data_IF_557912356109
#
_entry.id   IF_557912356109
#
_cell.length_a   1.000
_cell.length_b   1.000
_cell.length_c   1.000
_cell.angle_alpha   90.00
_cell.angle_beta   90.00
_cell.angle_gamma   90.00
#
_symmetry.space_group_name_H-M   'P 1'
#
loop_
_entity.id
_entity.type
_entity.pdbx_description
1 polymer ?
#
# COMPACT_ATOMS: atom_id res chain seq x y z
N UNK A 1 -45.62 -14.41 -2.05
CA UNK A 1 -44.31 -13.81 -2.52
C UNK A 1 -43.51 -13.48 -1.51
N UNK A 2 -42.66 -14.86 -1.76
CA UNK A 2 -41.12 -14.75 -0.93
C UNK A 2 -40.40 -13.92 -1.40
N UNK A 3 -40.12 -12.84 -0.76
CA UNK A 3 -39.05 -11.98 -1.46
C UNK A 3 -37.53 -12.63 -0.81
N UNK A 4 -36.84 -13.40 -1.41
CA UNK A 4 -35.64 -13.80 -0.91
C UNK A 4 -34.81 -12.70 -0.81
N UNK A 5 -34.02 -12.76 0.43
CA UNK A 5 -33.51 -11.65 0.31
C UNK A 5 -31.86 -11.77 -0.26
N UNK A 6 -31.83 -10.62 -0.88
CA UNK A 6 -30.45 -10.70 -1.80
C UNK A 6 -30.08 -9.28 -0.88
N UNK A 7 -28.42 -9.48 -1.21
CA UNK A 7 -27.74 -8.07 -0.69
C UNK A 7 -28.15 -6.96 -1.25
N UNK A 8 -28.42 -6.75 -2.61
CA UNK A 8 -29.06 -5.57 -2.76
C UNK A 8 -30.66 -4.82 -2.16
N UNK A 9 -31.54 -5.71 -1.56
CA UNK A 9 -32.44 -5.62 -0.57
C UNK A 9 -31.71 -4.92 0.62
N UNK A 10 -30.60 -5.25 1.43
CA UNK A 10 -30.11 -4.80 2.86
C UNK A 10 -30.10 -3.64 2.70
N UNK A 11 -29.90 -2.68 3.65
CA UNK A 11 -29.47 -0.94 3.83
C UNK A 11 -27.65 -1.20 4.32
N UNK A 12 -27.82 -0.07 3.54
CA UNK A 12 -26.22 -0.06 2.96
C UNK A 12 -25.24 -0.10 3.99
N UNK A 13 -25.41 0.05 5.63
CA UNK A 13 -25.03 -0.01 6.71
C UNK A 13 -24.31 -1.83 6.81
N UNK A 14 -25.63 -2.59 6.24
CA UNK A 14 -25.76 -4.06 6.68
C UNK A 14 -24.73 -4.52 5.76
N UNK A 15 -24.97 -3.96 4.20
CA UNK A 15 -24.32 -4.32 3.08
C UNK A 15 -22.42 -4.04 3.36
N UNK A 16 -22.53 -2.40 4.10
CA UNK A 16 -20.83 -2.49 4.50
C UNK A 16 -20.79 -3.51 5.74
N UNK A 17 -20.88 -3.44 6.49
CA UNK A 17 -20.99 -4.20 7.70
C UNK A 17 -20.24 -5.99 6.73
N UNK A 18 -21.13 -6.28 6.13
CA UNK A 18 -20.71 -7.65 5.06
C UNK A 18 -19.83 -7.36 4.29
N UNK A 19 -19.51 -6.83 3.47
CA UNK A 19 -18.14 -6.68 2.78
C UNK A 19 -17.26 -6.31 3.45
N UNK A 20 -17.34 -6.03 4.76
CA UNK A 20 -15.82 -5.35 5.48
C UNK A 20 -15.14 -6.46 5.87
N UNK A 21 -16.25 -7.77 6.34
CA UNK A 21 -15.34 -8.81 6.82
C UNK A 21 -15.17 -9.91 5.82
N UNK A 22 -15.05 -9.31 4.64
CA UNK A 22 -14.38 -9.90 3.39
C UNK A 22 -12.95 -9.59 3.27
N UNK A 23 -12.43 -10.93 3.07
CA UNK A 23 -10.85 -10.93 2.98
C UNK A 23 -10.48 -9.87 1.33
N UNK A 24 -9.38 -9.09 1.38
CA UNK A 24 -9.19 -8.46 -0.03
C UNK A 24 -8.87 -9.28 -1.28
N UNK A 25 -8.83 -10.46 -0.89
CA UNK A 25 -9.02 -11.29 -2.36
C UNK A 25 -9.86 -11.84 -2.96
N UNK A 26 -10.95 -12.31 -1.67
CA UNK A 26 -12.57 -12.43 -1.90
C UNK A 26 -13.24 -10.89 -2.30
N UNK A 27 -12.91 -10.07 -1.88
CA UNK A 27 -13.62 -8.70 -2.11
C UNK A 27 -13.43 -7.97 -3.46
N UNK A 28 -11.80 -8.17 -3.93
CA UNK A 28 -11.65 -7.93 -5.41
C UNK A 28 -12.26 -8.81 -6.40
N UNK A 29 -12.90 -9.98 -6.21
CA UNK A 29 -13.42 -11.36 -7.10
C UNK A 29 -14.75 -10.42 -7.32
N UNK A 30 -15.32 -10.44 -5.79
CA UNK A 30 -17.11 -9.89 -5.63
C UNK A 30 -17.41 -8.40 -6.44
N UNK A 31 -16.24 -7.99 -5.93
CA UNK A 31 -16.16 -6.50 -6.51
C UNK A 31 -16.28 -6.02 -7.90
N UNK A 32 -16.47 -7.52 -8.93
CA UNK A 32 -16.29 -7.13 -10.18
C UNK A 32 -17.42 -8.16 -10.57
N UNK A 33 -18.63 -8.12 -10.19
CA UNK A 33 -19.81 -9.42 -10.03
C UNK A 33 -20.68 -7.96 -10.30
N UNK A 34 -20.83 -7.16 -9.71
CA UNK A 34 -21.93 -5.75 -9.27
C UNK A 34 -21.52 -4.47 -9.27
N UNK A 35 -21.86 -3.79 -10.39
CA UNK A 35 -21.65 -2.47 -9.80
C UNK A 35 -22.26 -1.65 -8.28
N UNK A 36 -22.91 -2.33 -7.55
CA UNK A 36 -23.23 -1.66 -6.41
C UNK A 36 -21.97 -2.30 -5.47
N UNK A 37 -21.73 -3.75 -5.76
CA UNK A 37 -20.49 -4.42 -4.79
C UNK A 37 -19.62 -3.58 -4.82
N UNK A 38 -18.69 -3.37 -6.32
CA UNK A 38 -17.82 -2.50 -6.56
C UNK A 38 -18.07 -1.06 -6.30
N UNK A 39 -18.85 -0.11 -5.80
CA UNK A 39 -18.90 1.08 -5.37
C UNK A 39 -18.87 0.87 -4.24
N UNK A 40 -19.08 -0.20 -3.28
CA UNK A 40 -18.73 -0.47 -2.01
C UNK A 40 -17.51 -1.28 -1.27
N UNK A 41 -17.18 -1.96 -2.04
CA UNK A 41 -15.62 -2.72 -2.08
C UNK A 41 -14.79 -1.98 -2.42
N UNK A 42 -14.95 -1.01 -3.67
CA UNK A 42 -13.53 -0.60 -3.41
C UNK A 42 -12.86 0.58 -2.42
N UNK A 43 -13.89 1.46 -2.11
CA UNK A 43 -13.00 2.27 -0.95
C UNK A 43 -12.49 1.26 0.59
N UNK A 44 -13.09 0.04 0.42
CA UNK A 44 -12.37 -1.07 1.04
C UNK A 44 -11.26 -1.73 0.86
N UNK A 45 -11.44 -1.85 -0.46
CA UNK A 45 -10.12 -2.34 -0.65
C UNK A 45 -8.71 -1.62 -1.28
N UNK A 46 -8.80 -0.19 -0.90
CA UNK A 46 -7.83 0.65 -1.82
C UNK A 46 -7.81 1.91 -0.48
N UNK A 47 -8.66 2.02 0.54
CA UNK A 47 -8.37 3.30 1.77
C UNK A 47 -7.24 2.72 2.63
N UNK A 48 -6.96 1.87 3.24
CA UNK A 48 -6.43 0.89 3.83
C UNK A 48 -5.67 -0.34 3.16
N UNK A 49 -3.74 0.14 3.08
CA UNK A 49 -3.15 -0.31 2.22
C UNK A 49 -2.05 -1.53 3.54
N UNK A 50 -2.14 -2.66 3.93
CA UNK A 50 -1.51 -3.10 5.06
C UNK A 50 -0.80 -4.19 4.26
N UNK A 51 0.24 -4.19 3.85
CA UNK A 51 1.31 -5.22 3.31
C UNK A 51 1.92 -6.02 4.04
N UNK A 52 2.11 -5.75 4.94
CA UNK A 52 3.02 -6.77 6.15
C UNK A 52 1.97 -8.30 6.84
N UNK A 53 2.32 -8.78 6.85
CA UNK A 53 1.63 -10.30 7.30
C UNK A 53 1.42 -10.13 9.05
N UNK A 54 0.29 -10.76 9.47
CA UNK A 54 -0.51 -10.90 10.15
C UNK A 54 0.52 -10.76 11.58
N UNK A 55 0.45 -10.28 12.75
CA UNK A 55 1.44 -10.09 13.76
C UNK A 55 2.68 -9.64 13.50
N UNK A 56 2.86 -8.77 12.99
CA UNK A 56 4.41 -8.10 12.59
C UNK A 56 4.33 -6.77 13.44
N UNK A 57 2.95 -6.04 13.68
CA UNK A 57 3.51 -5.30 14.54
C UNK A 57 3.15 -5.59 16.26
N UNK A 58 3.33 -6.66 16.32
CA UNK A 58 3.23 -7.31 17.59
C UNK A 58 4.08 -8.30 17.92
N UNK A 59 5.37 -8.46 16.93
CA UNK A 59 6.42 -9.18 16.93
C UNK A 59 7.55 -7.90 17.59
N UNK A 60 8.79 -9.05 18.17
CA UNK A 60 9.76 -8.47 18.67
C UNK A 60 10.83 -7.16 17.45
N UNK A 61 10.68 -7.35 16.09
CA UNK A 61 11.16 -6.96 15.39
C UNK A 61 10.79 -5.64 15.00
N UNK A 62 9.48 -5.36 15.12
CA UNK A 62 8.70 -3.76 15.02
C UNK A 62 9.53 -3.15 16.32
N UNK A 63 10.33 -1.77 15.68
CA UNK A 63 9.91 -0.49 16.89
C UNK A 63 9.02 0.16 17.42
N UNK A 64 8.81 -0.31 18.65
CA UNK A 64 7.49 0.04 19.46
C UNK A 64 7.25 1.83 19.81
N UNK A 65 7.56 2.14 19.56
CA UNK A 65 7.63 3.56 19.46
C UNK A 65 7.68 4.55 17.73
N UNK A 66 6.89 5.34 17.49
CA UNK A 66 5.57 5.70 18.00
C UNK A 66 4.94 4.50 17.99
N UNK A 67 3.93 3.88 18.42
CA UNK A 67 3.56 3.17 18.25
C UNK A 67 2.08 2.70 16.49
N UNK A 68 2.03 1.70 16.09
CA UNK A 68 1.66 2.20 14.86
C UNK A 68 0.03 2.99 14.93
N UNK A 69 -0.24 3.57 13.90
CA UNK A 69 -1.09 4.79 13.51
C UNK A 69 -2.44 4.09 14.28
N UNK A 70 -2.82 3.14 13.72
CA UNK A 70 -4.03 2.48 13.67
C UNK A 70 -3.83 0.68 14.68
N UNK A 71 -4.79 0.33 15.52
CA UNK A 71 -4.96 -0.54 16.19
C UNK A 71 -4.66 -2.32 15.01
N UNK A 72 -3.88 -2.88 15.80
CA UNK A 72 -3.22 -4.16 14.61
C UNK A 72 -3.87 -4.91 14.96
N UNK A 73 -4.98 -5.11 15.83
CA UNK A 73 -6.17 -6.33 15.88
C UNK A 73 -7.77 -5.67 14.42
N UNK A 74 -7.28 -4.16 13.85
CA UNK A 74 -7.93 -4.10 13.12
C UNK A 74 -7.55 -3.52 11.77
N UNK A 75 -6.65 -4.55 11.43
CA UNK A 75 -5.61 -3.47 10.19
C UNK A 75 -6.11 -5.13 8.86
N UNK A 76 -6.35 -4.98 7.72
CA UNK A 76 -6.95 -5.52 6.78
C UNK A 76 -5.53 -6.60 6.28
N UNK A 77 -4.72 -7.43 7.45
CA UNK A 77 -3.56 -8.07 7.42
C UNK A 77 -3.99 -9.41 6.49
N UNK A 78 -2.61 -9.72 5.76
CA UNK A 78 -2.59 -10.47 4.78
C UNK A 78 -2.09 -11.81 6.07
N UNK A 79 -3.05 -12.98 5.53
CA UNK A 79 -2.95 -14.27 6.23
C UNK A 79 -1.25 -15.15 6.06
N UNK A 80 -0.97 -15.24 7.12
CA UNK A 80 0.33 -15.76 7.22
C UNK A 80 0.72 -16.69 6.53
N UNK A 81 1.39 -17.16 5.25
CA UNK A 81 1.60 -18.25 4.35
C UNK A 81 1.96 -19.26 5.33
N UNK A 82 1.46 -20.90 5.39
CA UNK A 82 1.44 -21.61 6.41
C UNK A 82 3.47 -22.02 6.66
N UNK A 83 4.19 -21.66 5.70
CA UNK A 83 5.58 -21.88 5.86
C UNK A 83 6.62 -21.15 5.14
N UNK A 84 5.94 -19.39 5.26
CA UNK A 84 6.76 -18.33 5.51
C UNK A 84 7.81 -18.15 6.09
N UNK A 85 8.92 -17.44 5.68
CA UNK A 85 10.27 -16.61 6.44
C UNK A 85 10.41 -15.02 6.33
N UNK A 86 9.42 -14.47 6.17
CA UNK A 86 8.64 -13.46 5.99
C UNK A 86 8.57 -12.92 4.53
N UNK A 87 9.28 -13.43 3.81
CA UNK A 87 9.50 -12.82 2.42
C UNK A 87 7.69 -12.48 1.73
N UNK A 88 7.08 -13.22 2.56
CA UNK A 88 5.41 -12.67 1.91
C UNK A 88 5.18 -11.51 1.77
N UNK A 89 5.51 -10.23 2.89
CA UNK A 89 4.88 -9.26 2.71
C UNK A 89 6.75 -8.24 1.29
N UNK A 90 7.74 -8.89 1.69
CA UNK A 90 8.07 -7.97 0.80
C UNK A 90 7.88 -8.26 -0.72
N UNK A 91 7.67 -9.90 -1.30
CA UNK A 91 6.83 -9.82 -2.66
C UNK A 91 5.02 -9.24 -2.81
N UNK A 92 4.61 -8.81 -1.96
CA UNK A 92 3.47 -8.27 -1.74
C UNK A 92 3.85 -7.12 -2.39
N UNK A 93 4.67 -5.94 -0.98
CA UNK A 93 4.88 -4.82 -1.44
C UNK A 93 5.49 -4.61 -2.97
N UNK A 94 6.83 -5.39 -3.15
CA UNK A 94 6.98 -5.73 -4.58
C UNK A 94 6.22 -5.62 -5.80
N UNK A 95 5.17 -6.76 -5.88
CA UNK A 95 3.96 -6.58 -6.73
C UNK A 95 3.38 -5.18 -6.93
N UNK A 96 2.71 -5.13 -5.44
CA UNK A 96 1.92 -3.69 -5.46
C UNK A 96 2.71 -2.48 -6.16
N UNK A 97 3.92 -2.65 -5.76
CA UNK A 97 4.69 -1.31 -6.91
C UNK A 97 4.90 -1.44 -7.53
N UNK A 98 5.19 -2.57 -8.31
CA UNK A 98 5.35 -2.85 -9.86
C UNK A 98 4.34 -2.48 -10.43
N UNK A 99 3.42 -2.89 -10.09
CA UNK A 99 1.56 -2.68 -10.28
C UNK A 99 1.57 -1.36 -10.70
N UNK A 100 1.95 -0.51 -9.76
CA UNK A 100 1.94 0.93 -9.55
C UNK A 100 2.95 1.62 -10.59
N UNK A 101 4.38 1.03 -11.05
CA UNK A 101 5.05 1.45 -11.90
C UNK A 101 4.89 1.39 -13.45
N UNK A 102 4.05 0.07 -13.53
CA UNK A 102 3.71 -0.13 -14.82
C UNK A 102 2.27 1.08 -15.46
N UNK A 103 1.26 0.89 -14.33
CA UNK A 103 0.63 1.82 -14.37
C UNK A 103 0.80 3.62 -14.33
N UNK A 104 1.90 3.86 -14.09
CA UNK A 104 2.34 5.26 -14.32
C UNK A 104 3.06 5.37 -16.05
N UNK A 105 3.78 4.61 -16.46
CA UNK A 105 3.65 4.29 -17.49
C UNK A 105 2.60 4.19 -19.14
N UNK A 106 1.61 3.09 -18.19
CA UNK A 106 0.48 2.73 -19.26
C UNK A 106 -0.87 3.67 -19.41
N UNK A 107 -0.85 3.96 -17.82
CA UNK A 107 -2.19 4.90 -17.63
C UNK A 107 -2.12 5.51 -16.18
N UNK A 108 -1.44 6.82 -16.33
CA UNK A 108 -0.83 7.80 -15.21
C UNK A 108 -2.40 8.30 -14.61
N UNK A 109 -3.36 8.13 -15.23
CA UNK A 109 -4.58 8.82 -15.06
C UNK A 109 -5.34 7.71 -13.71
N UNK A 110 -4.96 6.40 -14.22
CA UNK A 110 -5.44 5.48 -13.34
C UNK A 110 -4.39 5.55 -12.35
N UNK A 111 -3.39 5.52 -12.00
CA UNK A 111 -2.30 5.19 -11.19
C UNK A 111 -2.78 6.47 -10.38
N UNK A 112 -3.16 7.80 -10.25
CA UNK A 112 -3.74 9.21 -9.94
C UNK A 112 -5.09 8.89 -9.36
N UNK A 113 -5.72 8.29 -9.82
CA UNK A 113 -7.47 7.80 -9.96
C UNK A 113 -7.23 6.78 -8.20
N UNK A 114 -6.21 5.47 -8.80
CA UNK A 114 -6.25 4.67 -7.93
C UNK A 114 -5.59 5.23 -6.41
N UNK A 115 -4.76 5.37 -6.38
CA UNK A 115 -3.65 6.34 -5.23
C UNK A 115 -4.06 7.32 -4.46
N UNK A 116 -4.86 7.99 -5.13
CA UNK A 116 -5.66 9.17 -4.07
C UNK A 116 -6.56 8.69 -3.38
N UNK A 117 -6.94 7.60 -3.47
CA UNK A 117 -7.96 6.68 -2.08
C UNK A 117 -7.50 6.20 -1.56
N UNK A 118 -6.30 6.05 -1.48
CA UNK A 118 -5.44 5.26 0.18
C UNK A 118 -4.98 6.37 0.70
N UNK A 119 -5.56 6.13 2.36
CA UNK A 119 -5.78 6.76 3.10
C UNK A 119 -4.85 6.71 3.85
N UNK A 120 -4.68 5.19 4.11
CA UNK A 120 -3.34 4.39 5.30
C UNK A 120 -2.28 3.04 4.41
N UNK A 121 -1.16 3.62 4.48
CA UNK A 121 -0.08 2.44 3.36
C UNK A 121 0.99 2.81 4.87
N UNK A 122 0.94 1.09 5.39
CA UNK A 122 1.99 0.62 5.92
C UNK A 122 2.48 -0.76 5.52
N UNK A 123 3.87 -0.35 4.64
CA UNK A 123 4.55 -1.48 3.92
C UNK A 123 6.11 -1.79 4.25
N UNK A 124 6.47 -2.46 3.76
CA UNK A 124 8.10 -2.88 3.96
C UNK A 124 8.27 -2.00 2.19
N UNK A 125 9.57 -1.74 2.22
CA UNK A 125 10.27 -0.98 1.02
C UNK A 125 11.70 -1.38 0.33
N UNK A 126 11.53 -1.71 -0.65
CA UNK A 126 13.07 -1.91 -1.37
C UNK A 126 13.45 -0.34 -2.39
N UNK A 127 14.28 0.16 -2.03
CA UNK A 127 14.79 1.56 -3.09
C UNK A 127 15.08 0.54 -4.73
N UNK A 128 15.31 -0.52 -4.55
CA UNK A 128 16.14 -1.08 -5.75
C UNK A 128 14.82 -1.93 -6.37
N UNK A 129 14.02 -1.89 -5.98
CA UNK A 129 12.76 -2.28 -6.97
C UNK A 129 12.53 -1.52 -8.29
N UNK A 130 12.47 -2.39 -9.65
CA UNK A 130 12.10 -1.82 -10.68
C UNK A 130 11.46 -3.27 -11.42
N UNK A 131 10.33 -2.46 -11.97
CA UNK A 131 9.77 -3.54 -12.91
C UNK A 131 10.78 -4.64 -13.98
N UNK A 132 10.54 -5.83 -14.36
CA UNK A 132 11.37 -6.10 -15.07
C UNK A 132 10.63 -6.38 -16.28
N UNK A 133 11.17 -6.38 -17.14
CA UNK A 133 10.52 -6.35 -18.62
C UNK A 133 10.47 -8.08 -18.40
N UNK A 134 9.27 -8.08 -19.16
CA UNK A 134 8.73 -10.01 -19.27
C UNK A 134 9.80 -10.81 -20.18
N UNK A 135 10.30 -10.35 -21.38
CA UNK A 135 10.61 -10.74 -22.05
C UNK A 135 12.44 -10.93 -22.14
N UNK A 136 13.11 -9.81 -21.41
CA UNK A 136 14.97 -9.52 -21.25
C UNK A 136 15.21 -10.25 -20.13
N UNK A 137 14.55 -10.42 -19.11
CA UNK A 137 14.76 -10.04 -17.29
C UNK A 137 16.09 -8.73 -17.43
N UNK A 138 15.52 -7.29 -18.31
CA UNK A 138 16.28 -6.63 -18.46
C UNK A 138 15.38 -5.51 -17.66
N UNK A 139 16.65 -4.73 -16.37
CA UNK A 139 15.41 -3.52 -15.79
C UNK A 139 14.65 -2.58 -17.11
N UNK A 140 13.39 -2.49 -16.82
CA UNK A 140 13.14 -1.36 -17.32
C UNK A 140 13.12 -0.35 -16.99
N UNK A 141 14.29 0.51 -17.64
CA UNK A 141 14.70 1.99 -17.07
C UNK A 141 13.15 2.95 -17.57
N UNK A 142 12.47 3.15 -18.15
CA UNK A 142 11.70 3.89 -18.59
C UNK A 142 10.94 3.93 -17.76
N UNK A 143 10.40 3.50 -16.25
CA UNK A 143 9.67 3.63 -15.09
C UNK A 143 10.09 3.97 -14.20
N UNK A 144 9.48 4.65 -13.13
CA UNK A 144 9.96 5.45 -12.29
C UNK A 144 10.73 4.66 -11.36
N UNK A 145 10.97 5.22 -10.24
CA UNK A 145 11.86 4.57 -9.34
C UNK A 145 10.74 4.55 -8.26
N UNK A 146 10.29 3.32 -7.12
CA UNK A 146 9.81 3.37 -6.02
C UNK A 146 9.27 4.46 -5.71
N UNK A 147 10.44 5.00 -4.99
CA UNK A 147 10.53 6.42 -3.95
C UNK A 147 8.98 7.18 -5.21
N UNK A 148 9.68 7.85 -6.44
CA UNK A 148 8.68 8.57 -6.99
C UNK A 148 7.16 8.37 -6.92
N UNK A 149 6.76 7.05 -6.70
CA UNK A 149 5.59 6.63 -6.63
C UNK A 149 4.78 7.55 -5.41
N UNK A 150 5.14 8.23 -4.25
CA UNK A 150 4.70 8.76 -2.97
C UNK A 150 4.45 9.72 -3.14
N UNK A 151 4.42 11.04 -4.11
CA UNK A 151 3.86 12.03 -4.58
C UNK A 151 2.19 11.90 -5.23
N UNK A 152 2.03 10.44 -5.67
CA UNK A 152 0.75 10.32 -6.24
C UNK A 152 -0.03 9.72 -5.34
N UNK A 153 -0.40 9.36 -3.75
CA UNK A 153 -0.89 9.38 -2.54
C UNK A 153 -0.75 10.69 -2.18
N UNK A 154 -1.74 11.55 -2.88
CA UNK A 154 -1.80 12.76 -2.67
C UNK A 154 -3.63 13.10 -0.75
N UNK A 155 -3.78 11.72 -0.83
CA UNK A 155 -5.16 12.17 0.13
C UNK A 155 -4.36 11.21 1.40
N UNK A 156 -3.07 10.52 1.45
CA UNK A 156 -2.69 9.82 2.62
C UNK A 156 -2.14 10.71 3.88
N UNK A 157 -3.25 9.67 4.75
CA UNK A 157 -2.96 10.29 6.12
C UNK A 157 -2.21 9.82 7.15
N UNK A 158 -1.83 8.51 7.15
CA UNK A 158 -1.12 7.40 7.77
C UNK A 158 0.09 6.95 6.75
N UNK A 159 1.44 7.12 7.11
CA UNK A 159 2.60 6.38 6.23
C UNK A 159 3.11 5.63 7.42
N UNK A 160 3.19 4.32 6.94
CA UNK A 160 4.50 3.41 7.94
C UNK A 160 5.32 2.80 7.05
N UNK A 161 6.36 3.53 6.59
CA UNK A 161 7.85 2.84 5.92
C UNK A 161 8.48 1.93 6.05
N UNK A 162 8.98 0.70 5.90
CA UNK A 162 9.88 0.03 6.67
C UNK A 162 10.86 -0.43 5.76
N UNK A 163 12.36 0.33 5.51
CA UNK A 163 12.96 0.15 4.65
C UNK A 163 13.83 -1.24 5.20
N UNK A 164 13.72 -2.01 3.87
CA UNK A 164 14.91 -2.71 3.70
C UNK A 164 16.09 -2.75 3.00
N UNK A 165 17.49 -3.47 3.75
CA UNK A 165 18.54 -3.02 2.94
C UNK A 165 19.68 -3.71 3.07
N UNK A 166 19.15 -4.88 2.01
CA UNK A 166 19.98 -5.94 1.65
C UNK A 166 21.02 -5.56 0.61
N UNK A 167 21.28 -4.38 0.18
CA UNK A 167 21.91 -3.85 -1.07
C UNK A 167 22.24 -1.88 -0.76
N UNK A 168 22.25 -1.57 0.35
CA UNK A 168 22.31 -0.53 1.10
C UNK A 168 23.34 0.73 0.21
N UNK A 169 24.30 0.38 -0.35
CA UNK A 169 25.66 1.21 -1.01
C UNK A 169 24.95 1.84 -2.34
N UNK A 170 24.93 0.68 -3.32
CA UNK A 170 24.34 1.32 -4.85
C UNK A 170 22.73 1.59 -4.71
N UNK A 171 22.18 1.57 -3.98
CA UNK A 171 21.06 2.30 -3.54
C UNK A 171 20.53 3.44 -3.38
N UNK A 172 21.67 4.07 -1.81
CA UNK A 172 21.39 5.40 -1.83
C UNK A 172 22.01 6.33 -2.66
N UNK A 173 23.14 6.15 -3.19
CA UNK A 173 23.53 7.21 -4.74
C UNK A 173 22.36 7.64 -5.73
N UNK A 174 21.40 6.18 -6.12
CA UNK A 174 20.93 6.46 -7.47
C UNK A 174 18.73 7.29 -7.21
N UNK A 175 18.54 7.22 -5.85
CA UNK A 175 17.88 8.27 -5.22
C UNK A 175 17.63 9.94 -5.91
N UNK A 176 17.18 9.90 -7.16
CA UNK A 176 16.95 11.18 -7.55
C UNK A 176 15.74 12.30 -6.82
N UNK A 177 16.06 13.74 -6.24
CA UNK A 177 15.02 14.49 -5.76
C UNK A 177 13.62 13.73 -5.96
N UNK A 178 12.34 13.74 -4.57
CA UNK A 178 11.35 13.71 -5.17
C UNK A 178 10.71 14.75 -5.52
N UNK A 179 9.89 14.92 -6.53
CA UNK A 179 9.29 16.24 -6.87
C UNK A 179 7.83 15.83 -6.63
N UNK A 180 7.52 17.19 -6.27
CA UNK A 180 5.63 17.25 -5.54
C UNK A 180 5.69 17.52 -4.65
N UNK A 181 4.48 18.15 -3.91
CA UNK A 181 4.47 17.97 -2.59
C UNK A 181 4.04 16.72 -1.29
N UNK A 182 4.93 16.76 -0.28
CA UNK A 182 4.26 15.43 0.23
C UNK A 182 2.95 15.55 0.52
N UNK A 183 2.26 14.55 1.01
CA UNK A 183 0.82 14.07 1.56
C UNK A 183 0.48 15.29 3.25
N UNK A 184 -0.54 15.60 3.37
CA UNK A 184 -0.48 15.70 4.70
C UNK A 184 -0.79 14.87 5.84
N UNK A 185 0.23 14.28 6.14
CA UNK A 185 0.37 13.06 6.75
C UNK A 185 0.05 13.66 8.40
N UNK A 186 -1.28 12.81 9.02
CA UNK A 186 -1.45 13.09 10.49
C UNK A 186 -0.53 11.46 11.52
N UNK A 187 0.40 11.00 10.47
CA UNK A 187 1.40 10.14 11.15
C UNK A 187 2.05 9.64 10.18
N UNK A 188 3.59 9.85 10.59
CA UNK A 188 4.37 9.11 9.52
C UNK A 188 5.54 7.97 10.63
N UNK A 189 5.83 7.07 10.44
CA UNK A 189 6.57 5.78 11.16
C UNK A 189 7.55 6.06 9.75
N UNK A 190 8.86 5.88 10.48
CA UNK A 190 10.19 5.36 9.49
C UNK A 190 10.85 4.58 10.11
N UNK A 191 11.11 3.17 9.62
CA UNK A 191 11.73 2.42 10.02
C UNK A 191 13.06 1.63 8.92
N UNK A 192 14.02 1.32 9.60
CA UNK A 192 14.58 0.78 8.32
C UNK A 192 15.71 1.67 8.02
N UNK A 193 16.22 1.13 7.33
CA UNK A 193 17.03 1.97 6.16
C UNK A 193 16.50 2.61 4.74
N UNK A 194 16.58 3.53 4.56
CA UNK A 194 15.56 4.45 3.45
C UNK A 194 16.84 5.72 3.27
N UNK A 195 17.12 6.32 1.51
CA UNK A 195 17.73 7.28 1.30
C UNK A 195 17.22 8.47 1.59
N UNK A 196 18.09 9.46 2.85
CA UNK A 196 17.92 10.66 2.95
C UNK A 196 17.16 11.69 2.35
N UNK A 197 16.82 11.35 0.84
CA UNK A 197 16.04 12.43 0.65
C UNK A 197 14.55 11.80 0.65
N UNK A 198 13.97 10.74 0.71
CA UNK A 198 12.76 10.37 1.48
C UNK A 198 12.69 10.68 2.91
N UNK A 199 13.18 10.59 3.83
CA UNK A 199 12.70 11.39 4.99
C UNK A 199 12.45 12.81 4.72
N UNK A 200 13.77 13.49 4.01
CA UNK A 200 13.74 15.01 4.21
C UNK A 200 12.10 15.53 3.30
N UNK A 201 12.21 14.59 2.10
CA UNK A 201 11.00 15.05 1.10
C UNK A 201 9.56 14.86 2.27
N UNK A 202 9.84 14.28 3.20
CA UNK A 202 8.32 13.22 4.21
C UNK A 202 7.73 15.02 5.12
N UNK A 203 9.11 14.93 5.71
CA UNK A 203 9.17 16.02 6.70
C UNK A 203 9.17 17.37 6.42
N UNK A 204 8.99 17.53 4.72
CA UNK A 204 8.48 18.77 4.33
C UNK A 204 7.24 18.89 4.82
N UNK A 205 6.23 18.12 4.60
CA UNK A 205 4.48 18.13 5.01
C UNK A 205 4.77 18.76 6.61
N UNK A 206 6.09 18.80 7.71
CA UNK A 206 6.10 18.45 9.02
C UNK A 206 4.47 19.03 9.63
N UNK A 207 4.28 20.25 9.11
CA UNK A 207 3.01 21.56 9.73
C UNK A 207 1.84 20.67 9.97
N UNK A 208 2.13 18.80 9.42
CA UNK A 208 0.54 17.94 9.43
C UNK A 208 1.23 17.33 10.79
N UNK A 209 2.01 16.70 11.03
CA UNK A 209 2.71 15.85 11.97
C UNK A 209 3.10 16.02 13.05
#
# INVERSE_FOLDING_TARGET
MFSYLTLDNLPGEIQLHILSQIGAHDLGTIARTSKLVNQIATPLLWNDIELHEEGYHESRHEIKVPPPARDPAHRPYHHKPKWGDGRGACMKAYQFFNILQIMHKENPDRLQQITQRVRHLCTVIDPSWRPVAEDTDSINTEVIQVWHLLPYFSSLETLELYGDCYYCQEAEEQVSQILGPPPKLRFLKLSGYMSREVPAWLLRGGDTL
#
